data_IF_718325022558
#
_entry.id   IF_718325022558
#
_cell.length_a   1.000
_cell.length_b   1.000
_cell.length_c   1.000
_cell.angle_alpha   90.00
_cell.angle_beta   90.00
_cell.angle_gamma   90.00
#
_symmetry.space_group_name_H-M   'P 1'
#
loop_
_entity.id
_entity.type
_entity.pdbx_description
1 polymer ?
#
# COMPACT_ATOMS: atom_id res chain seq x y z
N UNK A 1 3.87 -7.52 6.78
CA UNK A 1 3.67 -5.95 5.71
C UNK A 1 4.89 -5.36 5.55
N UNK A 2 5.45 -4.71 7.01
CA UNK A 2 6.83 -4.44 7.24
C UNK A 2 7.79 -5.28 6.31
N UNK A 3 8.27 -6.52 6.54
CA UNK A 3 9.02 -7.34 5.42
C UNK A 3 9.10 -7.23 3.87
N UNK A 4 7.79 -6.92 3.62
CA UNK A 4 7.69 -6.79 2.24
C UNK A 4 7.35 -5.34 2.35
N UNK A 5 7.23 -4.06 2.46
CA UNK A 5 7.72 -3.02 2.49
C UNK A 5 9.17 -2.53 1.99
N UNK A 6 9.72 -3.65 3.03
CA UNK A 6 11.24 -3.56 3.34
C UNK A 6 11.75 -4.04 1.91
N UNK A 7 11.46 -5.23 1.35
CA UNK A 7 12.05 -5.53 0.00
C UNK A 7 11.73 -4.61 -0.96
N UNK A 8 10.42 -4.32 -1.08
CA UNK A 8 10.03 -3.49 -2.11
C UNK A 8 10.87 -2.22 -2.00
N UNK A 9 11.48 -1.88 -0.95
CA UNK A 9 12.27 -0.48 -0.61
C UNK A 9 13.52 -1.27 -1.85
N UNK A 10 14.14 -2.11 -1.13
CA UNK A 10 15.70 -3.18 -1.75
C UNK A 10 15.75 -3.28 -3.36
N UNK A 11 14.52 -3.91 -3.93
CA UNK A 11 14.51 -3.78 -5.18
C UNK A 11 14.25 -2.45 -5.78
N UNK A 12 13.69 -1.35 -5.29
CA UNK A 12 13.37 -0.42 -6.04
C UNK A 12 14.97 0.46 -5.88
N UNK A 13 15.49 -0.07 -4.89
CA UNK A 13 16.99 1.26 -4.78
C UNK A 13 18.08 0.37 -5.44
N UNK A 14 18.23 -0.58 -6.21
CA UNK A 14 18.68 -0.93 -7.27
C UNK A 14 18.84 -1.22 -8.36
N UNK A 15 19.62 -1.59 -9.29
CA UNK A 15 19.51 -1.78 -10.81
C UNK A 15 20.21 -3.33 -11.07
N UNK A 16 20.58 -3.88 -10.24
CA UNK A 16 21.52 -5.20 -10.01
C UNK A 16 20.34 -6.58 -10.13
N UNK A 17 20.16 -7.10 -10.98
CA UNK A 17 19.23 -8.21 -11.30
C UNK A 17 19.83 -9.50 -10.16
N UNK A 18 21.47 -9.26 -9.78
CA UNK A 18 21.62 -10.50 -8.88
C UNK A 18 21.30 -10.21 -7.29
N UNK A 19 21.20 -8.54 -7.51
CA UNK A 19 20.70 -8.07 -6.05
C UNK A 19 19.45 -8.64 -5.70
N UNK A 20 19.04 -8.29 -6.81
CA UNK A 20 17.39 -8.64 -6.37
C UNK A 20 17.14 -9.57 -6.63
N UNK A 21 17.51 -10.54 -7.05
CA UNK A 21 17.33 -12.01 -6.58
C UNK A 21 18.12 -12.46 -5.59
N UNK A 22 18.96 -11.88 -4.75
CA UNK A 22 19.30 -12.18 -3.82
C UNK A 22 18.30 -11.93 -2.87
N UNK A 23 17.74 -10.72 -2.80
CA UNK A 23 16.79 -9.92 -2.08
C UNK A 23 15.45 -10.76 -2.12
N UNK A 24 14.82 -11.27 -3.32
CA UNK A 24 13.86 -12.22 -3.04
C UNK A 24 14.17 -13.52 -2.47
N UNK A 25 15.14 -13.85 -2.99
CA UNK A 25 15.83 -15.84 -2.40
C UNK A 25 16.15 -15.43 -0.62
N UNK A 26 16.10 -13.76 -0.04
CA UNK A 26 15.98 -13.93 1.52
C UNK A 26 14.57 -13.92 1.70
N UNK A 27 14.14 -12.96 1.38
CA UNK A 27 12.36 -12.75 1.88
C UNK A 27 11.53 -14.19 1.81
N UNK A 28 11.65 -14.87 0.71
CA UNK A 28 11.06 -16.20 0.18
C UNK A 28 11.38 -17.02 1.13
N UNK A 29 12.78 -17.24 1.85
CA UNK A 29 13.10 -18.18 2.33
C UNK A 29 12.88 -17.82 3.81
N UNK A 30 12.31 -16.66 4.33
CA UNK A 30 11.94 -16.22 5.50
C UNK A 30 10.18 -15.68 5.94
N UNK A 31 9.55 -15.30 5.12
CA UNK A 31 8.40 -14.93 5.23
C UNK A 31 7.11 -16.18 4.99
N UNK A 32 6.08 -16.16 5.97
CA UNK A 32 5.18 -17.31 5.79
C UNK A 32 4.69 -17.76 4.56
N UNK A 33 4.26 -18.45 3.86
CA UNK A 33 4.17 -18.70 3.09
C UNK A 33 2.87 -18.39 2.19
N UNK A 34 1.69 -17.76 3.02
CA UNK A 34 1.15 -16.71 2.03
C UNK A 34 0.82 -15.68 2.12
N UNK A 35 2.29 -14.83 3.23
CA UNK A 35 2.58 -13.71 2.57
C UNK A 35 3.88 -13.89 1.37
N UNK A 36 4.46 -14.97 1.27
CA UNK A 36 5.41 -15.42 0.32
C UNK A 36 4.56 -15.61 -1.04
N UNK A 37 3.43 -15.71 -1.07
CA UNK A 37 2.50 -16.04 -2.49
C UNK A 37 1.79 -14.83 -2.65
N UNK A 38 1.75 -13.83 -2.17
CA UNK A 38 0.74 -12.41 -2.00
C UNK A 38 2.27 -11.30 -2.63
N UNK A 39 3.41 -11.77 -1.81
CA UNK A 39 4.30 -11.09 -2.49
C UNK A 39 5.08 -11.37 -3.64
N UNK A 40 4.84 -12.58 -4.26
CA UNK A 40 4.86 -13.20 -5.73
C UNK A 40 3.91 -12.56 -6.52
N UNK A 41 2.63 -12.69 -6.55
CA UNK A 41 1.36 -11.99 -6.97
C UNK A 41 1.67 -10.61 -7.52
N UNK A 42 2.18 -9.56 -6.26
CA UNK A 42 2.37 -8.09 -6.66
C UNK A 42 3.34 -8.03 -7.33
N UNK A 43 4.40 -8.62 -7.34
CA UNK A 43 5.87 -8.17 -8.04
C UNK A 43 5.85 -9.26 -9.58
N UNK A 44 5.31 -10.23 -9.49
CA UNK A 44 4.57 -10.16 -11.15
C UNK A 44 3.75 -9.50 -11.90
N UNK A 45 3.34 -8.21 -10.76
CA UNK A 45 2.03 -7.42 -11.90
C UNK A 45 1.14 -7.77 -11.53
N UNK A 46 0.20 -8.70 -10.80
CA UNK A 46 -0.93 -9.20 -9.91
C UNK A 46 -1.66 -7.99 -9.20
N UNK A 47 -2.93 -7.51 -9.21
CA UNK A 47 -3.43 -6.63 -8.49
C UNK A 47 -4.93 -7.16 -8.68
N UNK A 48 -5.12 -7.09 -7.13
CA UNK A 48 -6.86 -6.79 -6.93
C UNK A 48 -7.32 -5.82 -7.87
N UNK A 49 -8.24 -5.61 -8.43
CA UNK A 49 -8.97 -4.69 -9.74
C UNK A 49 -10.51 -4.11 -8.37
N UNK A 50 -10.65 -3.27 -8.80
CA UNK A 50 -11.85 -2.43 -8.20
C UNK A 50 -11.95 -2.70 -6.50
N UNK A 51 -10.78 -2.12 -5.63
CA UNK A 51 -11.05 -2.20 -4.45
C UNK A 51 -12.12 -1.30 -3.91
N UNK A 52 -11.31 0.33 -4.43
CA UNK A 52 -12.13 1.41 -3.57
C UNK A 52 -12.04 2.21 -4.66
N UNK A 53 -13.19 3.06 -4.91
CA UNK A 53 -12.85 4.01 -6.03
C UNK A 53 -12.04 5.22 -5.92
N UNK A 54 -11.11 5.70 -6.50
CA UNK A 54 -9.47 6.83 -6.54
C UNK A 54 -10.34 7.93 -5.82
N UNK A 55 -11.20 8.04 -6.32
CA UNK A 55 -12.39 9.20 -6.23
C UNK A 55 -12.77 9.42 -4.19
N UNK A 56 -12.84 8.18 -4.22
CA UNK A 56 -13.37 8.25 -2.45
C UNK A 56 -12.41 8.01 -1.51
N UNK A 57 -11.26 7.66 -1.94
CA UNK A 57 -10.01 7.41 -1.25
C UNK A 57 -9.44 9.43 -1.24
N UNK A 58 -9.78 9.71 -2.05
CA UNK A 58 -9.18 11.36 -2.06
C UNK A 58 -10.17 11.74 -0.91
N UNK A 59 -11.90 11.84 -1.12
CA UNK A 59 -12.54 12.22 -0.28
C UNK A 59 -12.53 12.18 1.13
N UNK A 60 -11.69 10.49 1.76
CA UNK A 60 -11.61 10.11 2.72
C UNK A 60 -10.29 10.69 3.42
N UNK A 61 -9.01 10.72 2.76
CA UNK A 61 -8.05 11.40 3.14
C UNK A 61 -7.90 12.86 3.30
N UNK A 62 -8.64 13.51 2.78
CA UNK A 62 -8.71 15.22 2.81
C UNK A 62 -9.90 15.16 4.20
N UNK A 63 -10.54 14.69 4.65
CA UNK A 63 -11.38 14.83 5.61
C UNK A 63 -10.82 14.12 6.73
N UNK A 64 -9.94 13.63 6.55
CA UNK A 64 -9.13 13.31 7.83
C UNK A 64 -8.10 13.80 7.80
N UNK A 65 -7.37 14.19 6.88
CA UNK A 65 -6.73 15.45 7.08
C UNK A 65 -6.78 17.02 7.20
N UNK A 66 -8.23 16.91 7.73
CA UNK A 66 -8.84 18.28 8.07
C UNK A 66 -8.24 19.35 6.78
N UNK A 67 -8.44 19.03 5.74
CA UNK A 67 -8.02 19.88 4.82
C UNK A 67 -8.76 20.60 3.85
N UNK A 68 -8.99 21.56 3.33
CA UNK A 68 -9.84 22.15 2.13
C UNK A 68 -9.35 21.89 0.86
N UNK A 69 -10.49 21.62 -0.11
CA UNK A 69 -10.24 20.48 -1.39
C UNK A 69 -9.35 21.71 -1.95
N UNK A 70 -8.97 22.92 -2.16
CA UNK A 70 -8.20 23.56 -3.29
C UNK A 70 -6.43 23.22 -2.32
N UNK A 71 -6.70 22.83 -1.10
CA UNK A 71 -5.35 22.48 -0.69
C UNK A 71 -4.48 21.29 -0.69
N UNK A 72 -5.70 20.48 -1.09
CA UNK A 72 -5.64 18.98 -0.99
C UNK A 72 -4.87 18.75 -2.36
N UNK A 73 -5.62 19.47 -3.72
CA UNK A 73 -5.18 19.56 -5.15
C UNK A 73 -3.49 19.77 -4.65
N UNK A 74 -3.53 21.26 -4.39
CA UNK A 74 -1.97 22.21 -4.51
C UNK A 74 -0.72 20.74 -4.36
N UNK A 75 -1.55 20.59 -2.68
CA UNK A 75 -0.64 19.26 -2.39
C UNK A 75 -0.46 18.36 -3.42
N UNK A 76 -1.32 17.68 -4.00
CA UNK A 76 -1.46 16.69 -5.13
C UNK A 76 -0.44 16.69 -6.36
N UNK A 77 -0.74 18.25 -6.58
CA UNK A 77 0.29 18.51 -7.50
C UNK A 77 1.78 18.58 -7.53
N UNK A 78 1.68 19.15 -6.51
CA UNK A 78 3.45 19.84 -5.42
C UNK A 78 4.10 17.82 -5.71
N UNK A 79 3.65 16.44 -5.67
CA UNK A 79 3.77 15.53 -5.09
C UNK A 79 3.91 14.56 -6.28
N UNK A 80 2.88 15.02 -7.50
CA UNK A 80 2.62 13.90 -8.50
C UNK A 80 1.81 12.28 -8.15
N UNK A 81 1.71 12.01 -7.10
CA UNK A 81 1.06 10.89 -6.78
C UNK A 81 0.66 10.63 -5.32
N UNK A 82 -1.14 10.00 -5.90
CA UNK A 82 -2.06 10.04 -4.69
C UNK A 82 -1.66 9.06 -3.52
N UNK A 83 -0.96 8.06 -3.69
CA UNK A 83 -0.60 7.16 -2.64
C UNK A 83 0.47 8.03 -1.65
N UNK A 84 1.30 8.65 -2.06
CA UNK A 84 2.41 9.58 -1.79
C UNK A 84 1.39 10.70 -0.77
N UNK A 85 0.94 11.36 -1.79
CA UNK A 85 -0.36 12.37 -1.01
C UNK A 85 -0.66 12.18 -0.04
N UNK A 86 -1.21 10.96 0.26
CA UNK A 86 -2.05 10.46 1.47
C UNK A 86 -1.17 10.12 2.29
N UNK A 87 -0.03 9.31 2.00
CA UNK A 87 0.21 9.14 2.88
C UNK A 87 1.69 10.45 4.00
N UNK A 88 1.61 11.49 3.01
CA UNK A 88 2.31 12.50 3.94
C UNK A 88 0.82 13.45 4.03
N UNK A 89 0.20 13.36 4.24
CA UNK A 89 -1.24 14.35 4.53
C UNK A 89 -2.28 13.95 5.30
N UNK A 90 -2.27 12.49 5.68
CA UNK A 90 -3.15 12.08 6.99
C UNK A 90 -1.93 11.73 8.45
N UNK A 91 -2.88 12.61 9.50
CA UNK A 91 -2.60 12.30 10.50
C UNK A 91 -1.91 11.32 10.92
N UNK A 92 -0.60 11.73 12.05
CA UNK A 92 -0.07 10.49 12.61
C UNK A 92 -0.69 9.42 13.38
N UNK A 93 -0.80 8.03 12.66
CA UNK A 93 -1.40 6.89 13.15
C UNK A 93 -1.31 6.82 14.98
N UNK A 94 -2.57 6.84 15.02
CA UNK A 94 -3.01 6.40 16.55
C UNK A 94 -2.07 4.89 17.06
N UNK A 95 -2.30 3.75 16.17
CA UNK A 95 -1.87 2.30 16.89
C UNK A 95 -0.83 2.16 15.89
N UNK A 96 -0.42 1.16 15.73
CA UNK A 96 0.68 0.21 15.14
C UNK A 96 0.43 -1.35 15.10
N UNK A 97 0.00 -1.53 14.05
CA UNK A 97 -0.02 -3.31 13.58
C UNK A 97 0.83 -4.15 13.05
N UNK A 98 1.15 -5.16 13.55
CA UNK A 98 2.32 -5.81 13.01
C UNK A 98 1.41 -6.98 12.45
N UNK A 99 0.96 -6.90 11.33
CA UNK A 99 0.30 -7.89 10.66
C UNK A 99 0.94 -8.10 9.34
N UNK A 100 0.95 -9.67 9.02
CA UNK A 100 1.53 -10.17 7.70
C UNK A 100 0.61 -9.48 6.16
N UNK A 101 1.49 -9.46 5.17
CA UNK A 101 0.73 -9.43 3.94
C UNK A 101 -0.57 -9.55 3.86
N UNK A 102 -0.60 -11.07 4.35
CA UNK A 102 -1.46 -11.67 3.51
C UNK A 102 -2.64 -11.43 4.70
N UNK A 103 -2.91 -11.40 5.46
CA UNK A 103 -3.79 -10.95 6.88
C UNK A 103 -3.97 -9.33 6.17
N UNK A 104 -3.53 -8.82 5.96
CA UNK A 104 -3.49 -7.28 5.52
C UNK A 104 -4.50 -6.99 4.33
N UNK A 105 -4.30 -8.32 2.85
CA UNK A 105 -4.86 -8.67 2.23
C UNK A 105 -6.21 -9.16 2.22
N UNK A 106 -6.21 -10.02 2.95
CA UNK A 106 -6.99 -10.99 2.85
C UNK A 106 -8.31 -10.58 3.90
N UNK A 107 -7.88 -9.83 5.05
CA UNK A 107 -8.99 -9.09 5.74
C UNK A 107 -9.20 -7.91 5.77
N UNK A 108 -8.21 -7.07 5.41
CA UNK A 108 -8.61 -5.48 5.49
C UNK A 108 -8.62 -5.45 4.01
N UNK A 109 -7.84 -5.91 3.11
CA UNK A 109 -8.38 -4.67 1.59
C UNK A 109 -9.27 -5.60 0.52
N UNK A 110 -9.42 -7.05 0.84
CA UNK A 110 -10.54 -7.53 -0.31
C UNK A 110 -11.55 -7.45 0.47
N UNK A 111 -11.75 -7.54 1.53
CA UNK A 111 -13.49 -6.82 1.95
C UNK A 111 -13.98 -5.90 1.40
N UNK A 112 -13.17 -4.67 1.63
CA UNK A 112 -13.76 -3.49 1.03
C UNK A 112 -14.54 -3.54 -0.40
N UNK A 113 -14.38 -4.42 -1.20
CA UNK A 113 -14.58 -4.55 -2.93
C UNK A 113 -16.46 -4.78 -2.39
N UNK A 114 -16.72 -5.05 -1.41
CA UNK A 114 -18.12 -5.67 -1.01
C UNK A 114 -18.57 -4.57 0.05
N UNK A 115 -18.09 -3.49 0.32
CA UNK A 115 -18.43 -2.66 1.13
C UNK A 115 -19.00 -1.12 0.46
N UNK A 116 -20.22 -0.95 0.20
CA UNK A 116 -20.77 0.24 0.11
C UNK A 116 -20.23 1.51 0.64
N UNK A 117 -19.69 2.54 -0.18
CA UNK A 117 -19.10 3.50 -0.03
C UNK A 117 -19.58 4.01 1.26
N UNK A 118 -20.93 4.44 1.42
CA UNK A 118 -20.85 4.56 2.88
C UNK A 118 -20.69 4.52 4.39
N UNK A 119 -20.52 3.11 3.87
CA UNK A 119 -20.05 2.19 4.97
C UNK A 119 -18.33 2.16 5.35
N UNK A 120 -17.45 2.94 3.94
CA UNK A 120 -16.18 2.97 4.31
C UNK A 120 -15.63 4.42 4.54
#
# INVERSE_FOLDING_TARGET
MKAFAALYRELDATTSSLAKQAALQRYLRAADAADAAWAVYFLAGGKPRQLVPTKLLRLLAQAEAGLSEWLFDESYEAVGDLAETIALLLPPPTEQHDLGLATWVEQHLLPLRKTPPEQL
#
